data_IF_284594012097
#
_entry.id   IF_284594012097
#
_cell.length_a   1.000
_cell.length_b   1.000
_cell.length_c   1.000
_cell.angle_alpha   90.00
_cell.angle_beta   90.00
_cell.angle_gamma   90.00
#
_symmetry.space_group_name_H-M   'P 1'
#
loop_
_entity.id
_entity.type
_entity.pdbx_description
1 polymer ?
#
# COMPACT_ATOMS: atom_id res chain seq x y z
N UNK A 1 29.21 0.75 -6.25
CA UNK A 1 28.85 2.17 -5.04
C UNK A 1 29.14 2.38 -3.87
N UNK A 2 28.72 0.82 -2.92
CA UNK A 2 29.47 1.14 -1.30
C UNK A 2 30.65 -0.02 -1.00
N UNK A 3 31.46 -0.24 -2.24
CA UNK A 3 32.47 -0.99 -1.31
C UNK A 3 33.52 -0.76 -0.75
N UNK A 4 33.71 -0.92 0.71
CA UNK A 4 34.80 -0.42 1.98
C UNK A 4 33.37 0.29 2.54
N UNK A 5 32.34 0.88 2.37
CA UNK A 5 31.79 1.17 3.57
C UNK A 5 30.52 0.10 3.99
N UNK A 6 30.59 0.58 5.29
CA UNK A 6 29.32 -0.34 6.24
C UNK A 6 28.13 -0.65 5.63
N UNK A 7 27.77 -0.27 4.23
CA UNK A 7 26.99 -0.96 3.72
C UNK A 7 27.75 -1.85 2.31
N UNK A 8 28.37 -1.89 2.48
CA UNK A 8 29.52 -2.75 0.97
C UNK A 8 28.63 -3.93 0.83
N UNK A 9 28.33 -4.84 1.86
CA UNK A 9 27.75 -6.31 2.19
C UNK A 9 26.64 -5.79 2.14
N UNK A 10 25.83 -5.29 1.97
CA UNK A 10 24.16 -5.01 2.59
C UNK A 10 23.68 -5.96 1.68
N UNK A 11 22.52 -6.97 1.67
CA UNK A 11 22.29 -7.94 1.21
C UNK A 11 20.46 -7.20 0.87
N UNK A 12 19.87 -6.03 1.37
CA UNK A 12 18.65 -5.59 1.29
C UNK A 12 18.76 -4.15 2.00
N UNK A 13 17.63 -3.35 1.62
CA UNK A 13 18.10 -1.49 2.07
C UNK A 13 16.27 -1.68 2.44
N UNK A 14 15.83 -0.53 3.43
CA UNK A 14 14.43 -0.46 4.08
C UNK A 14 13.87 0.69 2.64
N UNK A 15 12.98 0.55 2.67
CA UNK A 15 12.40 1.37 2.12
C UNK A 15 12.13 2.60 1.94
N UNK A 16 12.56 3.19 3.19
CA UNK A 16 12.78 4.71 3.25
C UNK A 16 14.57 5.05 2.31
N UNK A 17 15.13 4.43 2.08
CA UNK A 17 16.16 4.50 1.65
C UNK A 17 15.69 5.17 0.20
N UNK A 18 14.61 4.66 -0.58
CA UNK A 18 13.86 5.35 -2.07
C UNK A 18 13.86 6.58 -1.92
N UNK A 19 13.74 7.37 -0.91
CA UNK A 19 13.32 8.76 -0.39
C UNK A 19 15.04 9.54 -0.20
N UNK A 20 16.14 8.71 -0.43
CA UNK A 20 17.26 9.28 -0.65
C UNK A 20 17.94 9.15 -2.20
N UNK A 21 17.46 8.47 -2.70
CA UNK A 21 18.02 8.58 -4.33
C UNK A 21 18.14 10.06 -5.19
N UNK A 22 17.43 10.28 -4.97
CA UNK A 22 17.25 11.80 -5.14
C UNK A 22 18.25 12.96 -4.36
N UNK A 23 18.66 12.63 -3.53
CA UNK A 23 20.28 13.48 -2.92
C UNK A 23 21.53 13.49 -3.49
N UNK A 24 21.45 11.88 -3.69
CA UNK A 24 23.19 11.63 -4.33
C UNK A 24 23.13 11.64 -5.62
N UNK A 25 24.37 12.80 -6.58
CA UNK A 25 24.05 13.12 -7.36
C UNK A 25 25.75 12.54 -8.09
N UNK A 26 25.32 12.62 -9.25
CA UNK A 26 26.92 12.00 -9.91
C UNK A 26 27.85 13.42 -10.17
N UNK A 27 29.03 13.43 -10.52
CA UNK A 27 29.85 14.79 -10.79
C UNK A 27 29.25 15.64 -11.90
N UNK A 28 28.59 15.77 -12.24
CA UNK A 28 27.82 16.76 -12.94
C UNK A 28 26.70 17.53 -11.89
N UNK A 29 26.66 16.99 -11.06
CA UNK A 29 25.92 17.75 -9.91
C UNK A 29 24.91 17.95 -10.54
N UNK A 30 23.90 17.37 -11.50
CA UNK A 30 22.59 17.49 -12.46
C UNK A 30 21.74 16.33 -12.15
N UNK A 31 22.54 14.98 -12.86
CA UNK A 31 22.28 13.65 -12.53
C UNK A 31 21.53 12.88 -10.73
N UNK A 32 20.86 12.68 -10.11
CA UNK A 32 20.91 11.79 -9.55
C UNK A 32 20.82 10.43 -9.48
N UNK A 33 20.75 9.34 -8.41
CA UNK A 33 20.91 8.12 -8.61
C UNK A 33 19.77 7.38 -8.97
N UNK A 34 18.88 8.28 -8.62
CA UNK A 34 17.39 8.13 -8.98
C UNK A 34 17.14 7.84 -10.72
N UNK A 35 17.49 8.86 -11.18
CA UNK A 35 17.50 8.96 -12.67
C UNK A 35 17.80 7.87 -13.37
N UNK A 36 18.84 7.51 -12.87
CA UNK A 36 20.18 6.18 -13.30
C UNK A 36 19.09 4.67 -12.78
N UNK A 37 18.44 4.77 -11.65
CA UNK A 37 17.88 3.54 -11.27
C UNK A 37 16.89 3.52 -12.36
N UNK A 38 15.63 4.64 -12.85
CA UNK A 38 14.90 4.73 -13.44
C UNK A 38 15.71 4.36 -15.30
N UNK A 39 16.18 4.65 -15.42
CA UNK A 39 16.84 4.19 -16.75
C UNK A 39 17.30 2.70 -17.15
N UNK A 40 17.41 2.63 -16.05
CA UNK A 40 18.12 0.93 -15.77
C UNK A 40 16.91 0.09 -15.64
N UNK A 41 15.33 0.23 -14.72
CA UNK A 41 14.86 -0.53 -15.00
C UNK A 41 14.30 -0.42 -16.52
N UNK A 42 14.13 0.92 -17.19
CA UNK A 42 13.65 0.74 -18.58
C UNK A 42 14.62 -0.30 -19.44
N UNK A 43 15.64 -0.02 -19.00
CA UNK A 43 16.91 -0.98 -19.84
C UNK A 43 16.53 -2.77 -20.31
N UNK A 44 16.29 -3.12 -18.66
CA UNK A 44 16.26 -4.73 -17.82
C UNK A 44 14.76 -4.99 -18.44
N UNK A 45 14.12 -4.04 -18.14
CA UNK A 45 12.41 -4.70 -18.27
C UNK A 45 12.45 -4.94 -20.03
N UNK A 46 13.23 -3.67 -20.81
CA UNK A 46 13.14 -4.12 -21.99
C UNK A 46 13.49 -5.17 -22.93
N UNK A 47 14.18 -5.91 -21.92
CA UNK A 47 15.55 -6.93 -22.39
C UNK A 47 14.73 -8.25 -22.10
N UNK A 48 13.86 -8.64 -21.42
CA UNK A 48 13.27 -9.91 -20.70
C UNK A 48 12.11 -10.57 -21.58
N UNK A 49 11.78 -10.34 -22.27
CA UNK A 49 11.41 -10.57 -23.47
C UNK A 49 11.74 -11.46 -24.42
N UNK A 50 12.60 -11.56 -24.81
CA UNK A 50 13.65 -12.41 -26.14
C UNK A 50 13.93 -14.01 -25.50
N UNK A 51 13.98 -14.24 -24.27
CA UNK A 51 14.95 -15.23 -24.18
C UNK A 51 13.92 -16.84 -23.98
N UNK A 52 12.75 -16.60 -24.46
CA UNK A 52 12.06 -17.53 -23.86
C UNK A 52 11.42 -18.13 -25.34
N UNK A 53 11.83 -17.75 -27.04
CA UNK A 53 11.87 -18.36 -27.89
C UNK A 53 12.99 -18.93 -28.23
N UNK A 54 13.61 -19.95 -27.81
CA UNK A 54 15.10 -20.91 -28.62
C UNK A 54 14.78 -20.75 -30.31
N UNK A 55 15.06 -20.50 -31.20
CA UNK A 55 15.48 -20.80 -32.10
C UNK A 55 16.06 -19.24 -33.33
N UNK A 56 17.40 -19.42 -32.96
CA UNK A 56 18.11 -18.14 -34.15
C UNK A 56 18.47 -18.84 -35.32
N UNK A 57 18.26 -18.55 -36.83
CA UNK A 57 19.43 -18.67 -37.81
C UNK A 57 19.77 -17.77 -37.65
N UNK A 58 21.40 -17.74 -37.45
CA UNK A 58 22.19 -16.92 -37.77
C UNK A 58 22.00 -15.94 -39.80
N UNK A 59 22.15 -14.65 -39.34
CA UNK A 59 21.88 -13.95 -40.41
C UNK A 59 20.71 -13.41 -40.62
N UNK A 60 20.16 -11.96 -40.18
CA UNK A 60 19.80 -10.52 -40.34
C UNK A 60 20.28 -9.49 -39.64
N UNK A 61 20.65 -8.47 -39.85
CA UNK A 61 20.67 -6.75 -39.42
C UNK A 61 20.04 -6.50 -38.83
N UNK A 62 20.62 -6.46 -37.58
CA UNK A 62 19.80 -5.95 -36.44
C UNK A 62 19.78 -4.81 -36.29
N UNK A 63 18.61 -4.33 -36.61
CA UNK A 63 18.22 -2.93 -36.47
C UNK A 63 17.30 -3.09 -35.61
N UNK A 64 17.75 -2.95 -34.57
CA UNK A 64 17.30 -2.03 -33.31
C UNK A 64 15.88 -1.92 -33.07
N UNK A 65 15.28 -3.23 -32.40
CA UNK A 65 14.49 -3.09 -31.09
C UNK A 65 14.41 -2.48 -30.10
N UNK A 66 15.57 -1.54 -29.57
CA UNK A 66 15.71 -0.30 -28.71
C UNK A 66 14.90 0.02 -28.45
N UNK A 67 13.96 0.56 -29.54
CA UNK A 67 13.15 1.59 -29.44
C UNK A 67 11.68 0.75 -28.57
N UNK A 68 11.40 -0.16 -29.14
CA UNK A 68 9.85 -1.49 -28.87
C UNK A 68 10.98 -1.77 -27.15
N UNK A 69 11.91 -2.13 -27.06
CA UNK A 69 12.05 -2.39 -25.83
C UNK A 69 12.04 -1.30 -24.49
N UNK A 70 12.30 0.10 -24.76
CA UNK A 70 12.34 1.60 -24.29
C UNK A 70 11.14 1.18 -24.18
N UNK A 71 9.84 1.04 -25.23
CA UNK A 71 8.43 1.86 -24.63
C UNK A 71 8.03 0.64 -23.90
N UNK A 72 8.70 -0.51 -23.55
CA UNK A 72 8.08 -1.47 -22.49
C UNK A 72 8.71 -0.76 -21.45
N UNK A 73 9.49 -0.75 -21.18
CA UNK A 73 10.53 -0.27 -19.91
C UNK A 73 9.37 1.07 -19.26
N UNK A 74 9.36 1.88 -20.38
CA UNK A 74 8.70 3.11 -19.73
C UNK A 74 7.62 2.68 -19.61
N UNK A 75 7.06 1.73 -19.98
CA UNK A 75 5.43 1.89 -19.65
C UNK A 75 5.20 1.01 -18.63
N UNK A 76 6.02 0.53 -17.57
CA UNK A 76 6.38 -0.38 -16.42
C UNK A 76 6.40 1.03 -15.50
N UNK A 77 7.81 1.73 -15.82
CA UNK A 77 7.94 2.23 -14.62
C UNK A 77 6.71 3.57 -14.65
N UNK A 78 6.08 3.67 -16.08
CA UNK A 78 4.66 4.97 -16.06
C UNK A 78 3.62 4.50 -15.26
N UNK A 79 3.62 2.82 -15.34
CA UNK A 79 2.55 2.02 -15.09
C UNK A 79 2.32 1.95 -12.81
N UNK A 80 3.72 2.52 -12.59
CA UNK A 80 3.70 2.18 -10.88
C UNK A 80 3.14 3.02 -10.39
N UNK A 81 2.94 4.30 -11.12
CA UNK A 81 1.67 5.69 -10.60
C UNK A 81 0.47 5.25 -9.91
N UNK A 82 -0.31 4.01 -11.49
CA UNK A 82 -1.18 3.81 -11.28
C UNK A 82 -1.60 2.19 -10.28
N UNK A 83 -0.80 1.38 -10.18
CA UNK A 83 -0.69 0.64 -9.77
C UNK A 83 -0.35 0.35 -7.94
N UNK A 84 -0.10 2.29 -7.64
CA UNK A 84 0.44 1.95 -6.28
C UNK A 84 -1.13 3.60 -5.85
N UNK A 85 -1.73 3.67 -6.47
CA UNK A 85 -2.81 4.80 -7.05
C UNK A 85 -3.77 4.71 -5.37
N UNK A 86 -3.89 3.64 -4.58
CA UNK A 86 -4.08 3.62 -3.21
C UNK A 86 -3.11 3.38 -2.19
N UNK A 87 -1.99 3.64 -2.05
CA UNK A 87 -0.58 4.20 -1.29
C UNK A 87 -1.19 5.62 -0.64
N UNK A 88 -1.03 6.63 -1.66
CA UNK A 88 -1.09 7.96 -1.22
C UNK A 88 -2.51 7.70 -0.69
N UNK A 89 -3.83 7.38 -0.95
CA UNK A 89 -4.72 7.50 0.02
C UNK A 89 -4.69 6.77 1.77
N UNK A 90 -4.08 6.01 1.72
CA UNK A 90 -3.49 5.06 2.46
C UNK A 90 -2.27 6.04 3.69
N UNK A 91 -2.03 6.94 2.96
CA UNK A 91 -0.85 7.65 3.57
C UNK A 91 -1.29 8.88 4.48
N UNK A 92 -2.25 9.42 3.97
CA UNK A 92 -3.10 10.08 4.55
C UNK A 92 -4.12 9.66 5.93
N UNK A 93 -4.34 8.38 6.02
CA UNK A 93 -5.09 7.77 6.87
C UNK A 93 -4.44 7.52 8.43
N UNK A 94 -5.27 7.79 9.50
CA UNK A 94 -4.89 7.62 10.88
C UNK A 94 -5.69 6.61 11.14
N UNK A 95 -5.10 5.27 11.89
CA UNK A 95 -5.86 4.16 12.05
C UNK A 95 -6.64 4.57 13.73
N UNK A 96 -6.12 5.59 14.38
CA UNK A 96 -6.34 5.74 15.99
C UNK A 96 -7.72 6.30 15.63
N UNK A 97 -7.52 7.09 14.60
CA UNK A 97 -9.12 7.59 14.27
C UNK A 97 -9.90 7.32 13.61
N UNK A 98 -9.72 6.12 12.68
CA UNK A 98 -10.79 4.82 12.37
C UNK A 98 -11.49 4.51 13.14
N UNK A 99 -10.24 3.80 14.26
CA UNK A 99 -10.69 2.51 15.35
C UNK A 99 -11.84 3.67 16.60
N UNK A 100 -11.46 4.96 16.41
CA UNK A 100 -12.23 5.39 17.62
C UNK A 100 -13.44 5.89 16.59
N UNK A 101 -14.21 5.56 15.40
CA UNK A 101 -14.77 6.13 14.94
C UNK A 101 -15.88 4.13 14.75
N UNK A 102 -15.34 3.36 14.90
CA UNK A 102 -15.86 1.96 15.07
C UNK A 102 -16.42 1.94 16.59
N UNK A 103 -15.65 2.74 17.55
CA UNK A 103 -15.98 2.73 18.91
C UNK A 103 -17.06 3.72 19.16
N UNK A 104 -17.13 4.80 18.49
CA UNK A 104 -18.08 5.67 18.74
C UNK A 104 -19.66 5.11 17.98
N UNK A 105 -19.83 4.00 16.74
CA UNK A 105 -20.68 3.70 16.81
C UNK A 105 -21.39 2.23 17.32
N UNK A 106 -20.50 1.63 18.18
CA UNK A 106 -20.53 0.78 19.05
C UNK A 106 -21.22 1.18 20.64
N UNK A 107 -20.68 2.79 20.82
CA UNK A 107 -20.96 3.44 22.28
C UNK A 107 -22.37 4.21 21.68
N UNK A 108 -22.57 4.69 20.43
CA UNK A 108 -24.08 5.34 19.91
C UNK A 108 -24.92 4.23 19.78
N UNK A 109 -24.63 3.24 19.18
CA UNK A 109 -25.71 2.16 19.11
C UNK A 109 -26.19 1.37 20.46
N UNK A 110 -25.40 1.09 21.56
CA UNK A 110 -25.60 0.89 23.09
C UNK A 110 -26.43 2.38 23.41
N UNK A 111 -26.47 3.13 23.15
CA UNK A 111 -27.38 4.27 23.53
C UNK A 111 -28.85 4.26 23.11
N UNK A 112 -28.65 4.00 21.74
CA UNK A 112 -29.86 3.53 21.21
C UNK A 112 -30.84 2.23 21.88
N UNK A 113 -30.21 1.69 22.61
CA UNK A 113 -30.64 0.13 23.06
C UNK A 113 -30.98 0.47 24.33
N UNK A 114 -30.34 1.13 25.36
CA UNK A 114 -31.56 2.08 26.50
C UNK A 114 -32.59 2.70 26.01
N UNK A 115 -32.89 2.94 24.71
CA UNK A 115 -34.05 3.75 24.53
C UNK A 115 -35.33 3.04 24.44
N UNK A 116 -34.93 1.00 23.47
CA UNK A 116 -35.41 0.59 23.73
C UNK A 116 -36.28 0.06 24.81
N UNK A 117 -35.65 0.50 25.74
CA UNK A 117 -36.27 -0.08 27.34
C UNK A 117 -37.41 0.71 27.66
N UNK A 118 -37.74 1.69 27.07
CA UNK A 118 -39.10 2.57 27.10
C UNK A 118 -40.35 1.86 26.22
N UNK A 119 -40.12 1.20 25.48
CA UNK A 119 -41.11 0.29 25.02
C UNK A 119 -42.36 -0.25 25.41
N UNK A 120 -43.66 0.67 25.43
CA UNK A 120 -45.29 0.19 26.25
C UNK A 120 -45.90 -0.79 25.22
N UNK A 121 -46.90 -1.51 25.86
CA UNK A 121 -47.28 -2.16 24.96
C UNK A 121 -49.09 -1.31 24.45
N UNK A 122 -49.17 -0.14 24.84
CA UNK A 122 -50.03 0.65 24.60
C UNK A 122 -49.23 2.27 23.63
N UNK A 123 -47.99 1.92 23.06
CA UNK A 123 -47.40 3.00 22.58
C UNK A 123 -47.97 2.57 20.92
N UNK A 124 -48.43 3.52 20.18
CA UNK A 124 -49.04 3.54 19.34
C UNK A 124 -47.82 3.87 18.18
N UNK A 125 -47.17 3.20 16.99
CA UNK A 125 -46.32 3.69 15.67
C UNK A 125 -45.16 2.51 15.79
N UNK A 126 -44.76 2.92 14.76
CA UNK A 126 -43.40 1.91 14.16
C UNK A 126 -42.16 2.08 14.88
N UNK A 127 -41.75 3.09 15.63
CA UNK A 127 -40.61 3.63 15.81
C UNK A 127 -39.77 2.36 16.62
N UNK A 128 -40.41 1.70 17.52
CA UNK A 128 -39.38 0.69 18.43
C UNK A 128 -39.49 -0.62 17.50
N UNK A 129 -40.61 -0.30 16.33
CA UNK A 129 -40.37 -2.15 15.71
C UNK A 129 -38.85 -1.73 14.55
N UNK A 130 -39.03 -0.49 13.96
CA UNK A 130 -38.16 0.15 13.25
C UNK A 130 -37.12 0.09 13.78
N UNK A 131 -36.74 0.99 15.01
CA UNK A 131 -35.46 0.94 15.82
C UNK A 131 -34.85 -0.51 16.04
N UNK A 132 -35.46 -1.76 16.46
CA UNK A 132 -35.08 -3.11 16.47
C UNK A 132 -34.73 -3.79 15.32
N UNK A 133 -34.92 -3.35 13.76
CA UNK A 133 -34.72 -3.78 13.23
C UNK A 133 -33.52 -3.11 12.90
N UNK A 134 -33.19 -1.88 12.72
CA UNK A 134 -32.18 -1.19 13.08
C UNK A 134 -30.81 -1.62 13.58
N UNK A 135 -31.44 -1.93 14.87
CA UNK A 135 -30.33 -2.41 15.57
C UNK A 135 -29.70 -3.70 15.14
N UNK A 136 -30.53 -4.79 14.50
CA UNK A 136 -29.80 -5.97 14.22
C UNK A 136 -29.47 -6.03 13.24
N UNK A 137 -29.12 -4.56 12.22
CA UNK A 137 -28.70 -4.52 10.99
C UNK A 137 -26.96 -3.96 11.22
N UNK A 138 -27.26 -3.05 12.68
CA UNK A 138 -26.15 -1.99 12.92
C UNK A 138 -25.20 -3.09 13.87
N UNK A 139 -25.45 -3.95 14.50
CA UNK A 139 -24.74 -4.77 15.15
C UNK A 139 -23.69 -5.74 14.23
N UNK A 140 -24.36 -6.13 12.94
CA UNK A 140 -23.86 -6.61 12.08
C UNK A 140 -23.35 -6.33 11.16
N UNK A 141 -23.29 -5.11 10.87
CA UNK A 141 -22.60 -3.91 9.96
C UNK A 141 -21.08 -3.66 10.88
N UNK A 142 -21.84 -3.34 12.14
CA UNK A 142 -19.98 -2.97 13.23
C UNK A 142 -19.11 -4.23 13.38
N UNK A 143 -19.48 -5.53 13.29
CA UNK A 143 -19.06 -6.76 13.39
C UNK A 143 -18.09 -6.93 12.25
N UNK A 144 -18.47 -6.66 11.25
CA UNK A 144 -18.00 -7.09 9.75
C UNK A 144 -16.74 -5.88 9.62
N UNK A 145 -17.00 -4.38 9.99
CA UNK A 145 -16.23 -3.48 9.80
C UNK A 145 -14.94 -3.83 10.71
N UNK A 146 -15.17 -4.31 12.13
CA UNK A 146 -14.08 -4.78 13.06
C UNK A 146 -13.23 -6.08 12.48
N UNK A 147 -13.95 -6.44 11.86
CA UNK A 147 -13.13 -7.76 11.11
C UNK A 147 -12.73 -7.56 10.14
N UNK A 148 -12.66 -6.45 8.94
CA UNK A 148 -12.23 -5.87 8.11
C UNK A 148 -10.83 -4.98 8.55
N UNK A 149 -10.83 -4.59 9.58
CA UNK A 149 -9.73 -3.22 10.12
C UNK A 149 -8.87 -4.17 10.79
N UNK A 150 -9.06 -5.13 11.55
CA UNK A 150 -8.30 -6.46 11.83
C UNK A 150 -7.77 -7.10 10.76
N UNK A 151 -8.20 -7.40 9.48
CA UNK A 151 -7.92 -8.32 8.31
C UNK A 151 -6.61 -6.96 7.77
N UNK A 152 -7.35 -5.83 7.87
CA UNK A 152 -6.53 -4.99 7.01
C UNK A 152 -5.21 -4.63 7.66
N UNK A 153 -5.19 -4.35 9.35
CA UNK A 153 -3.98 -3.68 9.73
C UNK A 153 -3.16 -5.23 9.77
N UNK A 154 -3.59 -6.28 10.15
CA UNK A 154 -2.73 -7.76 9.49
C UNK A 154 -2.07 -7.77 8.67
N UNK A 155 -2.14 -7.39 7.50
CA UNK A 155 -1.78 -7.74 6.19
C UNK A 155 -0.54 -6.06 5.93
N UNK A 156 -1.07 -4.68 6.51
CA UNK A 156 -0.14 -4.20 6.65
C UNK A 156 0.91 -4.33 7.47
N UNK A 157 0.82 -4.81 8.85
CA UNK A 157 2.11 -6.13 9.98
C UNK A 157 2.99 -7.03 8.36
N UNK A 158 1.97 -7.69 8.06
CA UNK A 158 3.30 -8.63 7.16
C UNK A 158 3.75 -7.99 5.99
N UNK A 159 3.48 -6.86 5.24
CA UNK A 159 3.87 -6.50 4.82
C UNK A 159 5.07 -4.74 4.91
N UNK A 160 4.95 -4.36 5.90
CA UNK A 160 5.75 -3.81 6.84
C UNK A 160 6.97 -4.80 7.31
N UNK A 161 6.79 -5.92 7.60
CA UNK A 161 7.70 -6.68 8.25
C UNK A 161 8.93 -7.48 7.10
N UNK A 162 7.83 -7.39 5.72
CA UNK A 162 8.69 -8.04 4.60
C UNK A 162 9.53 -6.31 4.28
N UNK A 163 9.44 -5.58 4.48
CA UNK A 163 9.98 -4.22 4.09
C UNK A 163 11.00 -3.63 5.08
N UNK A 164 11.00 -3.80 6.06
CA UNK A 164 11.58 -2.94 7.02
C UNK A 164 11.99 -4.53 8.27
N UNK A 165 11.62 -5.29 8.37
CA UNK A 165 11.67 -6.32 8.76
C UNK A 165 11.28 -6.31 10.59
N UNK A 166 11.85 -6.73 11.82
CA UNK A 166 11.82 -6.65 12.64
C UNK A 166 11.89 -5.70 13.52
N UNK A 167 12.10 -4.49 12.43
CA UNK A 167 11.72 -2.99 13.35
C UNK A 167 10.65 -2.42 13.27
N UNK A 168 9.53 -2.72 12.89
CA UNK A 168 8.34 -2.85 13.06
C UNK A 168 7.87 -2.67 14.37
N UNK A 169 8.62 -3.84 15.19
CA UNK A 169 8.01 -3.55 16.62
C UNK A 169 8.45 -2.46 17.46
N UNK A 170 9.02 -1.58 17.07
CA UNK A 170 9.77 -0.26 17.48
C UNK A 170 8.78 1.30 17.15
N UNK A 171 7.67 1.15 16.33
CA UNK A 171 7.44 1.98 15.65
C UNK A 171 5.92 1.67 15.91
N UNK A 172 5.12 3.38 16.39
CA UNK A 172 3.56 3.45 17.01
C UNK A 172 2.74 3.55 15.69
N UNK A 173 3.15 4.19 14.71
CA UNK A 173 2.01 4.26 13.59
C UNK A 173 2.12 2.82 12.24
N UNK A 174 0.80 2.19 12.72
CA UNK A 174 0.56 1.06 11.76
C UNK A 174 0.93 1.29 10.46
N UNK A 175 0.26 2.62 10.11
CA UNK A 175 0.04 2.57 8.04
C UNK A 175 1.86 3.12 8.01
N UNK A 176 2.84 3.59 8.48
CA UNK A 176 3.87 4.37 8.13
C UNK A 176 4.33 3.41 6.78
N UNK A 177 4.43 2.55 6.79
CA UNK A 177 4.27 1.49 5.30
C UNK A 177 4.25 2.25 4.23
N UNK A 178 3.05 3.17 4.14
CA UNK A 178 2.40 3.76 3.48
C UNK A 178 3.11 5.38 2.68
N UNK A 179 3.67 5.79 3.98
CA UNK A 179 4.40 7.12 4.40
C UNK A 179 6.00 6.94 3.61
N UNK A 180 6.37 7.04 2.12
CA UNK A 180 7.40 6.94 1.39
C UNK A 180 7.89 8.25 0.64
#
# INVERSE_FOLDING_TARGET
MNVGTNRGDAKAFKLDTLLKLVDIKGTDGKTTLLHFVVQEIIRSEGAETESANGNIPEQMESKFNEEQFKKKGLHVVGGLSKDLDNVKKAAGMDSDVLSSYVTKLETGLEKVRLVLQYEKPDMKGNFFKSTKLFMKYAEDEIVRIKSHEREALFLVKEVTEYFHGNAAKEEAHPLRIFMI
#
